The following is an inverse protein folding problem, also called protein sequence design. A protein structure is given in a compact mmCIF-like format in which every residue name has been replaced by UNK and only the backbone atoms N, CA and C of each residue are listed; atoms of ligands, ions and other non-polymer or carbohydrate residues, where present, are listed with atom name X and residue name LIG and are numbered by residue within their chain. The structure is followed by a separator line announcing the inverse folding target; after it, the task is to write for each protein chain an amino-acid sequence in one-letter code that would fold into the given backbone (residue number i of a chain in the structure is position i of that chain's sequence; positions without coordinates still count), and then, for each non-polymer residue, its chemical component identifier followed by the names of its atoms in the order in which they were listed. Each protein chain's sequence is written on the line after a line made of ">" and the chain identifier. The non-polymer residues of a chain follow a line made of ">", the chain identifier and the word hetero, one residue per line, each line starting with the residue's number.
data_IF_798331373592
#
_entry.id   IF_798331373592
#
_cell.length_a   1.000
_cell.length_b   1.000
_cell.length_c   1.000
_cell.angle_alpha   90.00
_cell.angle_beta   90.00
_cell.angle_gamma   90.00
#
_symmetry.space_group_name_H-M   'P 1'
#
loop_
_entity.id
_entity.type
_entity.pdbx_description
1 polymer ?
#
# COMPACT_ATOMS: atom_id res chain seq x y z
N UNK A 1 -31.66 -3.05 36.22
CA UNK A 1 -31.00 -2.54 34.82
C UNK A 1 -30.38 -1.47 34.91
N UNK A 2 -29.30 -0.55 35.51
CA UNK A 2 -28.91 0.53 35.46
C UNK A 2 -28.28 1.08 34.07
N UNK A 3 -28.59 2.40 34.35
CA UNK A 3 -27.95 2.80 33.12
C UNK A 3 -26.78 2.76 32.81
N UNK A 4 -26.01 2.54 31.94
CA UNK A 4 -24.61 2.59 31.87
C UNK A 4 -24.21 3.31 31.11
N UNK A 5 -23.26 4.33 31.29
CA UNK A 5 -22.79 5.73 30.76
C UNK A 5 -22.42 5.08 29.15
N UNK A 6 -23.13 5.44 28.18
CA UNK A 6 -22.51 5.85 26.57
C UNK A 6 -21.34 6.48 25.89
N UNK A 7 -20.77 7.43 27.21
CA UNK A 7 -20.06 8.45 27.30
C UNK A 7 -18.78 8.60 26.24
N UNK A 8 -18.54 7.57 25.33
CA UNK A 8 -17.23 7.43 24.67
C UNK A 8 -17.76 7.01 23.05
N UNK A 9 -18.85 6.99 22.69
CA UNK A 9 -19.31 6.64 21.17
C UNK A 9 -20.39 8.10 20.87
N UNK A 10 -19.79 8.86 20.07
CA UNK A 10 -20.83 10.35 19.85
C UNK A 10 -22.01 10.23 19.09
N UNK A 11 -21.84 8.64 18.37
CA UNK A 11 -23.07 8.51 17.54
C UNK A 11 -23.88 7.31 17.45
N UNK A 12 -24.79 6.63 16.99
CA UNK A 12 -26.09 5.97 17.22
C UNK A 12 -24.73 4.50 16.63
N UNK A 13 -24.40 5.01 14.70
CA UNK A 13 -23.68 4.25 14.31
C UNK A 13 -22.52 3.83 14.82
N UNK A 14 -21.83 4.21 15.53
CA UNK A 14 -20.58 3.41 16.49
C UNK A 14 -20.86 2.96 17.85
N UNK A 15 -22.31 3.04 18.10
CA UNK A 15 -23.04 2.29 18.94
C UNK A 15 -23.27 1.07 18.47
N UNK A 16 -23.93 1.13 17.51
CA UNK A 16 -24.77 -0.24 16.88
C UNK A 16 -23.87 -1.25 16.47
N UNK A 17 -22.43 -0.15 15.81
CA UNK A 17 -21.35 -1.43 15.23
C UNK A 17 -20.54 -2.12 16.80
N UNK A 18 -20.27 -1.40 17.63
CA UNK A 18 -20.13 -2.18 18.48
C UNK A 18 -20.44 -2.88 19.53
N UNK A 19 -21.85 -2.44 19.45
CA UNK A 19 -22.45 -3.82 20.36
C UNK A 19 -22.49 -4.71 19.10
N UNK A 20 -23.09 -4.80 17.62
CA UNK A 20 -23.08 -6.17 16.79
C UNK A 20 -21.69 -6.81 16.57
N UNK A 21 -20.20 -5.88 17.67
CA UNK A 21 -19.24 -6.51 17.03
C UNK A 21 -19.09 -7.55 18.52
N UNK A 22 -19.38 -6.86 19.56
CA UNK A 22 -19.67 -7.52 20.75
C UNK A 22 -20.22 -8.99 21.32
N UNK A 23 -21.58 -8.50 19.71
CA UNK A 23 -22.46 -9.93 20.17
C UNK A 23 -21.88 -11.53 19.06
N UNK A 24 -20.78 -10.60 18.21
CA UNK A 24 -20.59 -11.76 17.77
C UNK A 24 -19.25 -12.35 18.36
N UNK A 25 -18.33 -11.66 19.39
CA UNK A 25 -17.31 -11.85 20.33
C UNK A 25 -18.03 -12.85 20.85
N UNK A 26 -19.37 -12.45 21.55
CA UNK A 26 -19.93 -13.04 22.70
C UNK A 26 -20.06 -15.04 22.07
N UNK A 27 -20.87 -14.43 20.95
CA UNK A 27 -21.51 -16.10 20.46
C UNK A 27 -19.89 -16.82 19.88
N UNK A 28 -19.02 -16.43 19.49
CA UNK A 28 -17.80 -17.10 19.35
C UNK A 28 -17.09 -17.78 20.32
N UNK A 29 -17.31 -16.75 21.51
CA UNK A 29 -16.79 -17.52 22.78
C UNK A 29 -17.59 -18.54 23.11
N UNK A 30 -19.14 -18.63 23.16
CA UNK A 30 -20.08 -19.67 23.56
C UNK A 30 -19.61 -20.99 22.53
N UNK A 31 -19.33 -20.43 21.70
CA UNK A 31 -19.59 -21.79 20.77
C UNK A 31 -18.62 -22.66 20.81
N UNK A 32 -17.09 -21.91 21.34
CA UNK A 32 -16.17 -22.76 20.92
C UNK A 32 -15.21 -23.03 22.66
N UNK A 33 -15.64 -22.50 23.62
CA UNK A 33 -15.33 -22.35 25.37
C UNK A 33 -15.04 -23.97 25.43
N UNK A 34 -15.65 -25.12 24.93
CA UNK A 34 -15.61 -26.26 25.06
C UNK A 34 -14.10 -27.08 24.50
N UNK A 35 -13.37 -26.13 23.10
CA UNK A 35 -12.24 -26.62 22.35
C UNK A 35 -11.37 -25.16 22.29
N UNK A 36 -11.28 -24.27 23.65
CA UNK A 36 -10.98 -23.53 23.47
C UNK A 36 -9.06 -23.46 23.84
N UNK A 37 -8.75 -24.83 24.17
CA UNK A 37 -6.79 -25.13 23.49
C UNK A 37 -6.41 -25.01 22.82
N UNK A 38 -7.92 -25.39 21.74
CA UNK A 38 -7.30 -25.88 20.17
C UNK A 38 -7.48 -25.16 19.50
N UNK A 39 -7.64 -23.96 19.92
CA UNK A 39 -8.01 -22.32 18.97
C UNK A 39 -6.52 -21.43 19.20
N UNK A 40 -6.14 -21.56 18.15
CA UNK A 40 -4.70 -21.04 18.49
C UNK A 40 -5.17 -19.48 19.03
N UNK A 41 -6.16 -18.79 18.69
CA UNK A 41 -6.18 -17.05 19.21
C UNK A 41 -7.29 -17.01 20.16
N UNK A 42 -8.13 -17.90 20.33
CA UNK A 42 -9.25 -17.90 21.48
C UNK A 42 -9.07 -17.23 22.53
N UNK A 43 -7.50 -17.11 23.13
CA UNK A 43 -7.30 -16.47 24.08
C UNK A 43 -7.18 -14.49 23.87
N UNK A 44 -6.98 -14.29 22.50
CA UNK A 44 -6.98 -13.25 22.13
C UNK A 44 -8.17 -12.82 21.75
N UNK A 45 -9.63 -13.59 21.48
CA UNK A 45 -10.81 -13.17 21.62
C UNK A 45 -11.41 -12.48 22.39
N UNK A 46 -11.12 -13.63 23.78
CA UNK A 46 -11.62 -13.00 25.19
C UNK A 46 -10.95 -11.92 25.05
N UNK A 47 -9.40 -11.43 25.22
CA UNK A 47 -8.96 -10.10 25.53
C UNK A 47 -9.87 -8.80 24.80
N UNK A 48 -10.40 -9.51 23.23
CA UNK A 48 -10.87 -8.35 22.50
C UNK A 48 -12.28 -8.12 23.19
N UNK A 49 -13.02 -9.10 23.51
CA UNK A 49 -14.51 -9.12 24.11
C UNK A 49 -14.12 -8.31 25.33
N UNK A 50 -13.26 -8.42 26.22
CA UNK A 50 -12.91 -8.23 27.63
C UNK A 50 -12.88 -5.97 27.50
N UNK A 51 -12.02 -5.76 26.36
CA UNK A 51 -12.03 -4.46 25.87
C UNK A 51 -13.12 -3.98 25.76
N UNK A 52 -13.96 -4.45 24.65
CA UNK A 52 -14.96 -4.13 24.34
C UNK A 52 -16.30 -3.72 25.33
N UNK A 53 -16.46 -4.82 26.22
CA UNK A 53 -17.29 -5.27 27.20
C UNK A 53 -16.88 -4.22 28.75
N UNK A 54 -16.00 -3.74 28.68
CA UNK A 54 -15.49 -3.15 29.42
C UNK A 54 -15.21 -1.78 28.93
N UNK A 55 -15.42 -0.92 27.97
CA UNK A 55 -15.29 0.01 27.64
C UNK A 55 -13.76 1.17 27.85
N UNK A 56 -12.95 -0.61 27.92
CA UNK A 56 -11.57 0.66 28.46
C UNK A 56 -11.02 0.78 26.79
N UNK A 57 -11.54 0.70 25.51
CA UNK A 57 -10.81 0.89 24.26
C UNK A 57 -11.60 1.84 23.51
N UNK A 58 -11.43 2.39 22.78
CA UNK A 58 -11.97 2.62 21.55
C UNK A 58 -12.23 2.23 20.63
N UNK A 59 -13.18 1.88 19.24
CA UNK A 59 -13.52 1.21 18.48
C UNK A 59 -11.84 0.93 17.27
N UNK A 60 -10.93 2.10 17.24
CA UNK A 60 -9.71 2.37 16.95
C UNK A 60 -8.67 1.41 17.45
N UNK A 61 -8.65 1.60 18.64
CA UNK A 61 -7.86 1.01 19.90
C UNK A 61 -8.00 -0.71 19.59
N UNK A 62 -8.96 -1.01 19.49
CA UNK A 62 -9.83 -2.41 19.06
C UNK A 62 -9.30 -3.09 18.05
N UNK A 63 -8.93 -2.46 17.21
CA UNK A 63 -8.94 -2.61 15.87
C UNK A 63 -7.16 -2.57 15.77
N UNK A 64 -6.88 -1.78 15.88
CA UNK A 64 -5.28 -1.28 16.16
C UNK A 64 -4.45 -2.76 17.07
N UNK A 65 -5.04 -3.27 18.05
CA UNK A 65 -4.74 -4.46 18.76
C UNK A 65 -4.92 -5.44 17.90
N UNK A 66 -5.91 -5.71 17.05
CA UNK A 66 -5.97 -6.91 16.24
C UNK A 66 -5.52 -6.93 15.40
N UNK A 67 -4.91 -5.89 14.28
CA UNK A 67 -3.92 -5.25 13.13
C UNK A 67 -2.42 -6.26 13.70
N UNK A 68 -1.85 -5.59 15.49
CA UNK A 68 -0.87 -6.11 15.78
C UNK A 68 -0.87 -7.83 15.94
N UNK A 69 -1.78 -7.80 16.39
CA UNK A 69 -2.30 -9.45 16.39
C UNK A 69 -1.91 -10.59 15.15
N UNK A 70 -2.96 -9.91 13.97
CA UNK A 70 -2.73 -10.40 12.42
C UNK A 70 -1.47 -10.65 12.27
N UNK A 71 -0.59 -9.14 12.57
CA UNK A 71 0.80 -9.14 11.88
C UNK A 71 1.86 -10.38 12.44
N UNK A 72 1.50 -9.80 14.08
CA UNK A 72 2.49 -11.01 15.19
C UNK A 72 2.59 -12.43 14.61
N UNK A 73 1.45 -12.99 14.41
CA UNK A 73 0.94 -14.61 14.70
C UNK A 73 1.10 -14.91 12.95
N UNK A 74 1.33 -13.87 12.09
CA UNK A 74 0.83 -13.76 10.54
C UNK A 74 -0.42 -14.22 10.25
N UNK A 75 -0.98 -13.41 8.80
CA UNK A 75 -2.25 -13.45 8.54
C UNK A 75 -3.10 -14.83 8.51
N UNK A 76 -2.34 -15.57 7.84
CA UNK A 76 -2.98 -17.13 7.96
C UNK A 76 -3.31 -17.84 8.89
N UNK A 77 -2.22 -17.82 10.07
CA UNK A 77 -2.51 -18.48 11.21
C UNK A 77 -3.58 -17.80 12.16
N UNK A 78 -3.77 -16.92 11.99
CA UNK A 78 -5.36 -16.10 12.89
C UNK A 78 -6.64 -16.45 12.18
N UNK A 79 -7.62 -16.72 13.03
CA UNK A 79 -8.94 -16.59 12.85
C UNK A 79 -9.09 -15.74 11.35
N UNK A 80 -10.32 -16.35 10.76
CA UNK A 80 -10.49 -14.99 9.15
C UNK A 80 -11.56 -13.79 9.88
N UNK A 81 -12.14 -14.15 11.08
CA UNK A 81 -13.12 -13.56 11.49
C UNK A 81 -12.28 -12.17 12.37
N UNK A 82 -10.64 -12.39 12.22
CA UNK A 82 -9.74 -10.89 12.65
C UNK A 82 -9.20 -11.22 11.12
N UNK A 83 -8.58 -11.29 10.41
CA UNK A 83 -8.27 -11.15 9.41
C UNK A 83 -9.17 -10.12 8.49
N UNK A 84 -10.45 -10.62 8.90
CA UNK A 84 -11.68 -9.16 8.17
C UNK A 84 -11.94 -7.94 8.69
N UNK A 85 -11.79 -8.24 10.29
CA UNK A 85 -11.57 -6.85 11.38
C UNK A 85 -10.50 -6.71 11.04
N UNK A 86 -9.10 -7.44 10.46
CA UNK A 86 -7.95 -6.03 10.80
C UNK A 86 -8.09 -5.43 9.12
N UNK A 87 -8.98 -5.38 8.82
CA UNK A 87 -9.13 -4.70 6.90
C UNK A 87 -10.40 -3.64 7.01
N UNK A 88 -11.10 -3.49 8.52
CA UNK A 88 -12.64 -2.90 8.17
C UNK A 88 -11.81 -1.22 8.28
N UNK A 89 -10.97 -0.70 8.66
CA UNK A 89 -10.45 0.43 9.02
C UNK A 89 -10.64 1.53 7.25
N UNK A 90 -10.19 -0.44 6.42
CA UNK A 90 -10.69 0.38 4.94
C UNK A 90 -11.88 -0.71 4.15
N UNK A 91 -12.35 -0.65 4.30
CA UNK A 91 -13.93 -0.81 3.81
C UNK A 91 -15.13 0.47 4.05
N UNK A 92 -15.16 0.64 2.59
CA UNK A 92 -16.13 2.14 2.29
C UNK A 92 -17.46 2.30 3.17
N UNK A 93 -18.06 1.09 3.35
CA UNK A 93 -19.10 0.83 4.22
C UNK A 93 -18.79 1.33 5.99
N UNK A 94 -17.91 1.30 6.41
CA UNK A 94 -17.36 1.50 7.53
C UNK A 94 -16.61 2.91 7.80
N UNK A 95 -16.11 2.86 6.83
CA UNK A 95 -15.17 4.40 6.99
C UNK A 95 -16.16 5.73 7.53
N UNK A 96 -17.18 5.80 7.52
CA UNK A 96 -17.98 7.19 8.33
C UNK A 96 -17.88 6.51 9.96
N UNK A 97 -17.61 5.55 10.27
CA UNK A 97 -17.45 4.90 11.42
C UNK A 97 -16.54 5.61 12.18
N UNK A 98 -15.83 5.79 11.32
CA UNK A 98 -14.08 6.02 11.92
C UNK A 98 -13.53 7.24 11.51
N UNK A 99 -14.14 7.92 10.33
CA UNK A 99 -14.26 9.29 10.31
C UNK A 99 -14.53 9.92 11.27
N UNK A 100 -15.71 9.86 11.74
CA UNK A 100 -16.24 10.28 12.78
C UNK A 100 -15.55 10.29 14.32
N UNK A 101 -14.56 9.35 14.28
CA UNK A 101 -13.53 9.21 15.58
C UNK A 101 -12.58 10.10 15.28
N UNK A 102 -12.41 10.56 13.68
CA UNK A 102 -11.29 11.92 13.96
C UNK A 102 -11.38 12.82 13.89
N UNK A 103 -13.24 13.35 14.05
CA UNK A 103 -13.44 14.59 13.95
C UNK A 103 -13.02 15.21 15.23
N UNK A 104 -13.07 14.35 16.17
CA UNK A 104 -12.61 14.76 17.59
C UNK A 104 -11.20 14.83 17.71
N UNK A 105 -9.94 14.14 17.11
CA UNK A 105 -8.84 14.55 16.74
C UNK A 105 -8.35 15.69 15.57
N UNK A 106 -9.34 15.80 15.11
CA UNK A 106 -8.50 16.99 13.65
C UNK A 106 -8.89 18.57 13.90
N UNK A 107 -8.67 18.88 15.02
CA UNK A 107 -8.60 20.42 15.46
C UNK A 107 -6.85 20.62 15.39
N UNK A 108 -6.08 20.92 14.26
CA UNK A 108 -5.25 21.58 13.48
C UNK A 108 -4.66 20.85 12.78
N UNK A 109 -5.03 21.01 11.31
CA UNK A 109 -4.09 21.00 10.43
C UNK A 109 -2.94 22.28 10.18
N UNK A 110 -2.16 22.23 11.52
CA UNK A 110 -1.08 23.12 10.55
C UNK A 110 -0.28 22.29 9.70
N UNK A 111 0.20 23.91 9.04
CA UNK A 111 1.48 23.47 7.93
C UNK A 111 2.15 22.52 7.97
N UNK A 112 2.56 21.32 7.65
CA UNK A 112 3.76 20.23 8.08
C UNK A 112 5.24 20.87 8.05
N UNK A 113 5.66 21.30 9.05
CA UNK A 113 7.24 21.67 8.72
C UNK A 113 7.61 20.86 8.25
N UNK A 114 8.94 21.50 7.62
CA UNK A 114 9.81 20.92 6.91
C UNK A 114 10.50 19.43 7.16
N UNK A 115 10.62 18.06 6.91
CA UNK A 115 11.21 17.44 6.85
C UNK A 115 12.60 17.69 8.29
N UNK A 116 12.39 17.35 9.65
CA UNK A 116 13.70 17.54 10.44
C UNK A 116 14.40 16.15 10.72
N UNK A 117 15.67 16.05 10.59
CA UNK A 117 15.97 15.10 11.12
C UNK A 117 15.49 13.82 12.25
N UNK A 118 14.85 14.94 13.31
CA UNK A 118 14.61 14.27 14.16
C UNK A 118 13.28 14.03 14.03
N UNK A 119 12.59 14.01 13.26
CA UNK A 119 10.99 13.76 12.91
C UNK A 119 11.07 12.39 11.95
N UNK A 120 12.47 12.49 10.86
CA UNK A 120 12.73 10.55 10.57
C UNK A 120 13.74 9.90 10.84
N UNK A 121 14.41 10.69 12.29
CA UNK A 121 14.40 9.64 13.30
C UNK A 121 13.56 8.30 14.48
N UNK A 122 12.32 9.33 14.68
CA UNK A 122 11.06 8.80 14.92
C UNK A 122 10.39 7.79 13.86
N UNK A 123 10.16 8.22 12.43
CA UNK A 123 9.76 7.24 12.06
C UNK A 123 10.48 5.86 11.71
N UNK A 124 11.40 6.16 12.31
CA UNK A 124 12.57 4.87 12.04
C UNK A 124 12.18 3.73 12.92
N UNK A 125 11.15 4.07 13.98
CA UNK A 125 11.09 3.23 15.03
C UNK A 125 9.70 2.71 15.01
N UNK A 126 8.49 3.17 14.23
CA UNK A 126 7.24 2.57 13.72
C UNK A 126 6.91 2.67 12.67
N UNK A 127 6.88 1.96 11.89
CA UNK A 127 5.67 1.98 10.27
C UNK A 127 4.34 1.31 10.64
N UNK A 128 3.84 1.57 11.57
CA UNK A 128 3.12 1.04 11.79
C UNK A 128 1.58 2.09 12.03
N UNK A 129 2.73 2.97 12.52
CA UNK A 129 1.60 4.76 12.60
C UNK A 129 1.35 5.31 11.46
N UNK A 130 1.33 5.50 10.68
CA UNK A 130 0.64 6.78 9.41
C UNK A 130 1.19 8.09 10.17
N UNK A 131 2.41 8.12 10.07
CA UNK A 131 3.20 9.45 9.99
C UNK A 131 3.38 10.32 8.94
N UNK A 132 3.72 11.70 8.98
CA UNK A 132 3.72 12.56 8.00
C UNK A 132 4.75 12.18 7.04
N UNK A 133 5.94 11.41 7.17
CA UNK A 133 7.11 11.59 6.40
C UNK A 133 7.52 10.16 5.43
N UNK A 134 6.36 9.21 5.09
CA UNK A 134 6.76 8.03 4.74
C UNK A 134 7.31 8.75 3.08
N UNK A 135 7.13 9.14 2.63
CA UNK A 135 7.54 9.77 1.28
C UNK A 135 9.02 10.32 1.02
N UNK A 136 9.36 11.02 2.23
CA UNK A 136 10.96 11.45 2.67
C UNK A 136 11.84 9.79 2.80
N UNK A 137 11.18 8.70 3.47
CA UNK A 137 11.76 7.38 3.71
C UNK A 137 11.78 6.57 2.03
N UNK A 138 10.93 6.62 1.32
CA UNK A 138 11.12 6.34 -0.31
C UNK A 138 11.97 7.03 -0.82
N UNK A 139 11.69 8.31 -0.80
CA UNK A 139 13.21 8.97 -1.81
C UNK A 139 14.47 9.24 -1.20
N UNK A 140 14.54 8.53 0.18
CA UNK A 140 15.94 8.55 0.51
C UNK A 140 16.10 6.99 0.19
N UNK A 141 15.43 6.23 0.02
CA UNK A 141 15.87 4.51 -0.72
C UNK A 141 16.23 4.63 -2.23
N UNK A 142 15.09 5.63 -2.39
CA UNK A 142 15.34 5.68 -3.84
C UNK A 142 16.72 6.24 -4.26
N UNK A 143 16.79 7.20 -3.84
CA UNK A 143 18.17 8.38 -3.34
C UNK A 143 19.34 6.90 -3.26
N UNK A 144 20.01 6.50 -2.18
CA UNK A 144 20.26 5.18 -2.08
C UNK A 144 20.53 4.16 -2.94
N UNK A 145 19.30 3.87 -3.57
CA UNK A 145 19.47 2.73 -4.53
C UNK A 145 20.22 3.23 -6.13
N UNK A 146 19.88 4.58 -6.28
CA UNK A 146 20.49 5.44 -7.40
C UNK A 146 22.24 5.81 -7.39
N UNK A 147 22.90 5.32 -6.26
CA UNK A 147 24.21 5.09 -5.28
C UNK A 147 24.88 3.83 -5.82
N UNK A 148 23.88 2.96 -6.11
CA UNK A 148 24.52 1.39 -5.67
C UNK A 148 23.93 0.43 -7.33
N UNK A 149 23.59 1.44 -8.62
CA UNK A 149 23.07 0.89 -9.34
C UNK A 149 22.59 1.79 -10.62
N UNK A 150 22.30 1.69 -11.71
CA UNK A 150 21.56 2.48 -12.38
C UNK A 150 20.27 2.38 -12.32
N UNK A 151 20.12 3.94 -11.69
CA UNK A 151 18.26 3.34 -11.25
C UNK A 151 17.92 4.91 -11.41
N UNK A 152 16.68 5.48 -12.49
CA UNK A 152 16.45 6.40 -12.71
C UNK A 152 14.80 6.60 -12.29
N UNK A 153 15.07 7.12 -10.60
CA UNK A 153 13.67 6.32 -10.01
C UNK A 153 13.08 8.34 -9.96
N UNK A 154 11.53 8.59 -10.16
CA UNK A 154 10.64 9.39 -9.47
C UNK A 154 9.97 8.98 -8.79
N UNK A 155 9.38 9.76 -7.69
CA UNK A 155 8.08 9.81 -6.69
C UNK A 155 7.06 10.85 -6.95
N UNK A 156 6.12 10.51 -7.69
CA UNK A 156 4.68 10.87 -7.76
C UNK A 156 3.84 11.04 -6.83
N UNK A 157 3.19 12.26 -6.07
CA UNK A 157 2.59 12.25 -5.63
C UNK A 157 1.24 12.76 -6.34
N UNK A 158 0.10 11.90 -6.48
CA UNK A 158 -1.36 11.67 -7.06
C UNK A 158 -1.67 12.38 -6.06
N UNK A 159 -2.17 12.68 -4.87
CA UNK A 159 -2.96 13.33 -4.16
C UNK A 159 -3.91 13.93 -4.54
N UNK A 160 -3.30 15.28 -5.57
CA UNK A 160 -3.94 16.36 -6.14
C UNK A 160 -4.03 15.74 -7.11
N UNK A 161 -4.52 14.45 -7.43
CA UNK A 161 -5.45 14.10 -8.77
C UNK A 161 -6.21 12.42 -8.33
N UNK A 162 -6.39 11.90 -7.07
CA UNK A 162 -6.58 10.95 -6.58
C UNK A 162 -7.76 11.30 -5.55
N UNK A 163 -7.85 12.71 -4.83
CA UNK A 163 -9.02 12.97 -3.95
C UNK A 163 -9.54 13.93 -4.42
N UNK A 164 -10.19 14.16 -6.16
CA UNK A 164 -10.74 14.66 -6.16
C UNK A 164 -12.23 15.21 -6.11
N UNK A 165 -12.77 16.66 -5.45
CA UNK A 165 -14.41 16.23 -5.48
C UNK A 165 -15.27 16.12 -6.66
N UNK A 166 -16.33 15.30 -6.78
CA UNK A 166 -16.81 15.56 -7.66
C UNK A 166 -17.18 16.78 -8.44
N UNK A 167 -17.64 16.45 -9.68
CA UNK A 167 -17.90 17.80 -10.43
C UNK A 167 -19.28 17.71 -10.52
N UNK A 168 -19.54 19.02 -11.17
CA UNK A 168 -20.91 19.38 -11.51
C UNK A 168 -21.75 18.12 -12.61
N UNK A 169 -20.81 18.06 -13.31
CA UNK A 169 -21.41 16.66 -14.02
C UNK A 169 -21.73 15.17 -13.89
N UNK A 170 -20.52 14.78 -13.20
CA UNK A 170 -20.41 13.89 -12.24
C UNK A 170 -21.80 13.48 -11.40
N UNK A 171 -22.13 14.65 -10.39
CA UNK A 171 -23.03 14.76 -9.65
C UNK A 171 -24.44 14.60 -9.83
N UNK A 172 -24.64 14.76 -11.61
CA UNK A 172 -25.60 14.89 -12.17
C UNK A 172 -26.28 12.93 -12.69
N UNK A 173 -24.97 12.15 -12.51
CA UNK A 173 -24.68 10.67 -13.01
C UNK A 173 -25.43 9.53 -11.78
N UNK A 174 -25.69 8.65 -12.60
CA UNK A 174 -26.00 7.48 -11.38
C UNK A 174 -24.93 6.93 -10.65
N UNK A 175 -25.28 6.79 -9.43
CA UNK A 175 -23.78 6.18 -8.84
C UNK A 175 -22.82 5.78 -9.48
N UNK A 176 -23.03 4.41 -10.28
CA UNK A 176 -21.97 4.01 -10.48
C UNK A 176 -21.43 4.16 -11.82
N UNK A 177 -21.82 4.92 -12.70
CA UNK A 177 -21.27 6.08 -13.97
C UNK A 177 -20.88 6.96 -13.53
N UNK A 178 -21.31 7.61 -12.09
CA UNK A 178 -20.21 8.78 -11.40
C UNK A 178 -18.94 8.12 -11.04
N UNK A 179 -18.85 7.06 -10.67
CA UNK A 179 -17.66 6.24 -9.99
C UNK A 179 -16.60 6.22 -10.75
N UNK A 180 -16.94 5.58 -12.06
CA UNK A 180 -16.35 5.25 -13.39
C UNK A 180 -15.80 6.59 -13.88
N UNK A 181 -16.58 7.41 -14.30
CA UNK A 181 -16.73 8.76 -14.64
C UNK A 181 -15.85 9.83 -13.60
N UNK A 182 -15.97 9.39 -12.61
CA UNK A 182 -14.89 10.05 -11.67
C UNK A 182 -13.29 9.72 -11.63
N UNK A 183 -13.47 7.87 -11.43
CA UNK A 183 -11.86 7.27 -11.94
C UNK A 183 -11.53 8.02 -13.40
N UNK A 184 -11.91 7.94 -13.87
CA UNK A 184 -11.32 8.38 -15.27
C UNK A 184 -11.07 9.63 -15.25
N UNK A 185 -11.42 10.76 -14.66
CA UNK A 185 -10.89 11.76 -14.62
C UNK A 185 -9.49 11.88 -13.98
N UNK A 186 -9.58 10.86 -12.88
CA UNK A 186 -8.61 10.97 -11.91
C UNK A 186 -7.22 10.40 -12.52
N UNK A 187 -7.22 9.33 -13.52
CA UNK A 187 -6.57 8.47 -13.92
C UNK A 187 -5.81 9.44 -15.37
N UNK A 188 -6.67 10.52 -15.83
CA UNK A 188 -6.21 11.06 -17.03
C UNK A 188 -5.37 12.40 -16.26
N UNK A 189 -5.61 12.44 -15.61
CA UNK A 189 -4.50 13.18 -14.69
C UNK A 189 -3.48 13.27 -14.22
N UNK A 190 -3.69 11.79 -13.19
CA UNK A 190 -2.05 11.21 -13.02
C UNK A 190 -1.40 10.94 -14.43
N UNK A 191 -2.25 10.14 -15.23
CA UNK A 191 -1.06 9.62 -16.59
C UNK A 191 -1.00 11.06 -17.28
N UNK A 192 -1.26 12.30 -17.08
CA UNK A 192 -0.62 13.50 -17.53
C UNK A 192 0.41 14.09 -17.03
N UNK A 193 0.64 13.85 -15.54
CA UNK A 193 1.51 13.87 -14.96
C UNK A 193 2.60 12.91 -15.14
N UNK A 194 2.49 11.39 -15.07
CA UNK A 194 3.25 10.67 -15.82
C UNK A 194 4.15 11.16 -17.29
N UNK A 195 3.17 11.43 -18.01
CA UNK A 195 3.54 12.29 -19.25
C UNK A 195 4.40 13.10 -19.02
N UNK A 196 4.30 14.05 -18.34
CA UNK A 196 5.01 14.97 -17.65
C UNK A 196 6.70 14.58 -17.21
N UNK A 197 6.52 13.71 -16.42
CA UNK A 197 8.12 13.23 -15.84
C UNK A 197 8.78 12.70 -17.29
N UNK A 198 8.16 11.61 -17.82
CA UNK A 198 8.62 10.81 -19.08
C UNK A 198 9.37 12.19 -20.18
N UNK A 199 8.50 12.88 -20.06
CA UNK A 199 9.16 13.86 -21.03
C UNK A 199 10.02 15.05 -20.73
N UNK A 200 10.09 15.35 -19.49
CA UNK A 200 10.61 16.14 -18.60
C UNK A 200 12.08 15.12 -18.41
N UNK A 201 12.08 14.22 -18.25
CA UNK A 201 13.61 12.70 -18.34
C UNK A 201 14.71 13.28 -18.78
N UNK A 202 15.58 13.98 -17.94
CA UNK A 202 16.92 14.05 -18.70
C UNK A 202 17.95 13.38 -18.57
N UNK A 203 18.22 12.39 -17.86
CA UNK A 203 19.05 11.31 -17.39
C UNK A 203 19.61 10.19 -18.52
N UNK A 204 19.11 10.59 -19.44
CA UNK A 204 19.54 9.54 -21.23
C UNK A 204 19.25 8.62 -20.93
N UNK A 205 18.59 7.99 -19.67
CA UNK A 205 17.92 6.32 -20.00
C UNK A 205 16.87 6.28 -20.45
N UNK A 206 16.93 4.96 -21.15
CA UNK A 206 15.68 4.49 -21.63
C UNK A 206 14.26 4.07 -21.17
N UNK A 207 14.91 3.71 -19.38
CA UNK A 207 13.68 3.42 -18.34
C UNK A 207 13.77 4.04 -17.52
N UNK A 208 13.08 3.96 -16.93
CA UNK A 208 12.16 5.25 -15.87
C UNK A 208 11.83 4.44 -14.55
N UNK A 209 11.92 4.40 -13.17
CA UNK A 209 11.37 3.96 -12.20
C UNK A 209 10.08 5.07 -11.40
N UNK A 210 8.72 4.96 -11.70
CA UNK A 210 8.41 5.83 -11.06
C UNK A 210 7.40 5.17 -9.70
N UNK A 211 7.53 5.52 -8.34
CA UNK A 211 6.72 5.13 -6.96
C UNK A 211 5.55 6.28 -7.41
N UNK A 212 4.35 5.83 -7.69
CA UNK A 212 3.04 6.80 -7.64
C UNK A 212 2.14 6.40 -5.88
N UNK A 213 2.20 8.09 -5.24
CA UNK A 213 1.65 7.62 -4.16
C UNK A 213 0.52 8.34 -4.33
N UNK A 214 -0.94 7.51 -3.62
CA UNK A 214 -2.07 7.80 -3.63
C UNK A 214 -2.65 7.89 -2.10
N UNK A 215 -3.39 8.60 -1.70
CA UNK A 215 -3.20 9.03 -0.57
C UNK A 215 -2.17 7.84 0.27
N UNK A 216 -2.82 7.02 1.15
CA UNK A 216 -0.98 5.93 2.00
C UNK A 216 -1.14 4.97 0.94
N UNK A 217 -1.25 4.90 0.19
CA UNK A 217 -1.09 3.56 -0.94
C UNK A 217 0.11 4.22 -2.11
N UNK A 218 1.11 3.44 -2.15
CA UNK A 218 2.35 3.72 -2.92
C UNK A 218 2.35 2.55 -3.74
N UNK A 219 2.25 2.64 -5.59
CA UNK A 219 2.18 1.50 -6.40
C UNK A 219 3.83 2.04 -7.28
N UNK A 220 4.55 1.04 -7.83
CA UNK A 220 5.60 1.02 -8.60
C UNK A 220 5.57 0.94 -10.05
N UNK A 221 5.43 1.90 -10.92
CA UNK A 221 5.62 1.77 -12.68
C UNK A 221 7.32 1.61 -12.84
N UNK A 222 7.38 0.59 -13.75
CA UNK A 222 8.46 0.67 -14.56
C UNK A 222 8.34 1.22 -15.92
N UNK A 223 8.91 1.72 -16.47
CA UNK A 223 8.44 2.83 -17.85
C UNK A 223 9.81 2.35 -19.19
N UNK A 224 9.57 2.06 -19.73
CA UNK A 224 10.55 2.12 -21.08
C UNK A 224 9.67 2.77 -22.34
N UNK A 225 10.79 3.84 -22.43
CA UNK A 225 10.48 4.85 -23.63
C UNK A 225 10.83 4.57 -24.95
N UNK A 226 11.76 3.68 -25.07
CA UNK A 226 11.84 3.27 -26.11
C UNK A 226 10.54 2.00 -26.75
N UNK A 227 10.70 1.13 -25.42
CA UNK A 227 9.63 0.31 -25.82
C UNK A 227 8.11 0.84 -26.27
N UNK A 228 8.01 2.07 -25.55
CA UNK A 228 6.76 2.84 -25.15
C UNK A 228 5.88 1.83 -24.15
N UNK A 229 6.30 1.23 -23.14
CA UNK A 229 5.85 0.20 -22.31
C UNK A 229 6.26 0.82 -21.10
N UNK A 230 4.77 0.23 -20.27
CA UNK A 230 4.70 0.53 -18.79
C UNK A 230 4.23 -0.60 -18.00
N UNK A 231 5.53 -1.21 -17.00
CA UNK A 231 5.32 -2.39 -15.95
C UNK A 231 4.89 -1.63 -14.68
N UNK A 232 3.63 -2.21 -13.91
CA UNK A 232 3.02 -1.69 -13.15
C UNK A 232 2.66 -2.67 -12.07
N UNK A 233 3.35 -2.35 -10.93
CA UNK A 233 3.32 -3.58 -9.67
C UNK A 233 2.58 -2.70 -8.68
N UNK A 234 1.61 -3.81 -7.89
CA UNK A 234 1.13 -3.32 -6.84
C UNK A 234 0.80 -4.21 -6.29
N UNK A 235 1.89 -4.71 -4.63
CA UNK A 235 1.89 -5.58 -3.48
C UNK A 235 0.21 -6.02 -3.06
N UNK A 236 -0.03 -4.98 -2.87
CA UNK A 236 -1.48 -5.23 -2.47
C UNK A 236 -2.54 -5.72 -3.80
N UNK A 237 -2.45 -5.44 -4.88
CA UNK A 237 -3.48 -5.64 -5.82
C UNK A 237 -4.80 -5.12 -5.58
N UNK A 238 -4.62 -4.10 -5.00
CA UNK A 238 -5.72 -3.71 -4.80
C UNK A 238 -7.18 -2.74 -5.43
N UNK A 239 -7.83 -4.05 -5.65
CA UNK A 239 -8.51 -3.61 -7.12
C UNK A 239 -9.79 -2.72 -6.90
N UNK A 240 -9.81 -1.89 -5.97
CA UNK A 240 -10.80 -0.70 -5.55
C UNK A 240 -9.79 0.64 -5.83
N UNK A 241 -8.45 0.28 -6.08
CA UNK A 241 -8.11 1.50 -6.94
C UNK A 241 -7.71 0.99 -8.42
N UNK A 242 -9.49 1.83 -8.66
CA UNK A 242 -9.54 1.63 -10.10
C UNK A 242 -8.40 2.07 -11.47
N UNK A 243 -7.26 2.42 -10.86
CA UNK A 243 -6.71 3.87 -10.93
C UNK A 243 -5.44 3.07 -12.21
N UNK A 244 -4.57 2.03 -12.22
CA UNK A 244 -3.73 2.05 -13.85
C UNK A 244 -3.65 1.30 -14.95
N UNK A 245 -4.42 0.09 -14.34
CA UNK A 245 -4.40 -1.22 -15.20
C UNK A 245 -5.91 -0.98 -16.18
N UNK A 246 -7.01 -0.28 -15.11
CA UNK A 246 -8.33 -0.71 -15.53
C UNK A 246 -9.09 -0.02 -16.98
N UNK A 247 -8.38 1.07 -17.37
CA UNK A 247 -8.65 2.09 -18.14
C UNK A 247 -8.17 1.82 -19.50
N UNK A 248 -8.95 2.26 -20.79
CA UNK A 248 -8.20 1.91 -22.03
C UNK A 248 -7.02 2.96 -22.57
N UNK A 249 -7.88 4.43 -22.14
CA UNK A 249 -6.98 5.80 -22.40
C UNK A 249 -5.92 5.64 -21.47
N UNK A 250 -4.48 4.62 -21.92
CA UNK A 250 -3.09 5.29 -21.40
C UNK A 250 -2.88 6.26 -22.45
N UNK A 251 -1.57 7.13 -21.28
CA UNK A 251 -0.65 7.90 -21.69
C UNK A 251 -0.07 7.94 -23.30
N UNK A 252 -0.08 9.33 -23.70
CA UNK A 252 0.19 9.23 -25.13
C UNK A 252 1.45 8.68 -25.55
N UNK A 253 2.46 8.49 -24.54
CA UNK A 253 3.65 8.14 -24.52
C UNK A 253 3.71 6.27 -23.84
N UNK A 254 2.84 5.75 -23.98
CA UNK A 254 2.44 4.55 -23.52
C UNK A 254 1.54 3.86 -24.75
N UNK A 255 2.31 2.46 -25.40
CA UNK A 255 1.03 1.86 -26.27
C UNK A 255 0.63 0.38 -25.63
N UNK A 256 1.58 -0.06 -24.48
CA UNK A 256 1.56 -1.04 -23.60
C UNK A 256 1.67 -1.02 -22.13
N UNK A 257 0.74 -1.84 -21.81
CA UNK A 257 0.70 -1.65 -20.16
C UNK A 257 0.58 -3.10 -19.75
N UNK A 258 1.77 -3.51 -19.15
CA UNK A 258 1.34 -5.02 -18.40
C UNK A 258 1.07 -4.39 -16.38
N UNK A 259 0.53 -5.44 -15.99
CA UNK A 259 0.03 -4.95 -14.41
C UNK A 259 0.56 -6.44 -14.24
N UNK A 260 1.08 -6.80 -12.69
CA UNK A 260 0.75 -7.91 -11.80
C UNK A 260 -0.41 -8.08 -11.53
N UNK A 261 -1.03 -9.02 -11.81
CA UNK A 261 -1.96 -10.03 -10.92
C UNK A 261 -1.78 -10.87 -10.03
N UNK A 262 -2.54 -10.75 -8.85
CA UNK A 262 -2.33 -11.67 -7.90
C UNK A 262 -2.84 -12.77 -8.64
N UNK A 263 -2.22 -14.76 -8.33
CA UNK A 263 -3.16 -15.30 -8.42
C UNK A 263 -4.27 -15.95 -7.81
N UNK A 264 -5.34 -17.14 -8.51
CA UNK A 264 -6.60 -17.05 -7.07
C UNK A 264 -5.23 -18.38 -6.64
N UNK A 265 -4.88 -18.81 -5.71
CA UNK A 265 -4.89 -19.69 -4.44
C UNK A 265 -6.02 -20.63 -3.99
N UNK A 266 -6.24 -21.92 -3.69
CA UNK A 266 -7.10 -22.80 -3.66
C UNK A 266 -6.92 -22.56 -1.68
N UNK A 267 -8.44 -22.08 -0.94
CA UNK A 267 -8.27 -21.56 0.14
C UNK A 267 -8.00 -22.75 1.21
N UNK A 268 -7.95 -23.84 1.18
CA UNK A 268 -7.58 -25.30 1.69
C UNK A 268 -9.21 -25.16 2.66
N UNK A 269 -10.27 -24.33 2.35
CA UNK A 269 -11.33 -24.66 3.54
C UNK A 269 -12.50 -24.97 2.48
N UNK A 270 -13.26 -25.72 3.02
CA UNK A 270 -14.38 -26.60 2.43
C UNK A 270 -15.48 -25.80 1.36
N UNK A 271 -15.37 -24.10 2.21
CA UNK A 271 -16.62 -23.27 1.61
C UNK A 271 -16.08 -22.23 0.59
N UNK A 272 -15.01 -22.08 0.93
CA UNK A 272 -14.68 -20.62 0.47
C UNK A 272 -13.52 -20.89 -0.85
N UNK A 273 -14.17 -20.46 -2.48
CA UNK A 273 -13.64 -21.04 -3.75
C UNK A 273 -12.04 -20.99 -3.90
N UNK A 274 -11.62 -19.92 -3.61
CA UNK A 274 -10.40 -18.98 -3.94
C UNK A 274 -9.84 -18.30 -2.86
N UNK A 275 -8.39 -17.72 -2.45
CA UNK A 275 -8.22 -16.51 -1.85
C UNK A 275 -7.43 -15.73 -3.06
N UNK A 276 -7.51 -14.45 -2.68
CA UNK A 276 -6.66 -13.69 -3.98
C UNK A 276 -5.14 -13.11 -3.34
N UNK A 277 -3.91 -14.02 -3.77
CA UNK A 277 -2.54 -14.27 -3.46
C UNK A 277 -1.73 -12.44 -3.46
N UNK A 278 -2.54 -11.82 -2.78
CA UNK A 278 -1.35 -10.34 -3.12
C UNK A 278 -0.55 -10.76 -2.05
N UNK A 279 0.27 -10.01 -2.13
CA UNK A 279 1.84 -10.24 -1.30
C UNK A 279 1.88 -8.91 0.17
N UNK A 280 1.23 -8.07 -0.29
CA UNK A 280 1.12 -7.41 1.00
C UNK A 280 -0.61 -8.10 1.58
N UNK A 281 -0.34 -7.94 2.85
CA UNK A 281 -1.87 -8.09 3.43
C UNK A 281 -1.81 -7.20 4.53
N UNK A 282 -1.09 -6.12 5.18
CA UNK A 282 -1.31 -5.01 5.67
C UNK A 282 -1.95 -4.22 5.05
N UNK A 283 -1.84 -2.92 5.63
CA UNK A 283 -2.53 -1.73 4.75
C UNK A 283 -1.26 -0.62 5.29
N UNK A 284 0.25 -0.65 5.96
CA UNK A 284 0.72 0.14 6.15
C UNK A 284 2.21 -0.15 5.29
N UNK A 285 2.61 -1.34 5.00
CA UNK A 285 3.88 -1.53 4.32
C UNK A 285 4.14 -1.18 2.77
N UNK A 286 2.73 -0.82 2.00
CA UNK A 286 2.86 -0.61 0.46
C UNK A 286 3.99 0.39 0.15
N UNK A 287 4.98 1.31 0.89
CA UNK A 287 6.15 2.03 0.78
C UNK A 287 7.36 1.13 0.25
N UNK A 288 7.65 0.33 1.43
CA UNK A 288 8.73 -0.48 1.19
C UNK A 288 8.25 -1.37 0.23
N UNK A 289 7.40 -1.87 0.15
CA UNK A 289 6.68 -3.25 -1.21
C UNK A 289 7.25 -2.01 -2.40
N UNK A 290 6.84 -0.96 -2.90
CA UNK A 290 6.40 -0.06 -3.88
C UNK A 290 8.35 0.14 -4.00
N UNK A 291 9.02 0.61 -3.10
CA UNK A 291 10.37 0.87 -3.49
C UNK A 291 11.47 -0.21 -3.27
N UNK A 292 10.96 -1.47 -2.74
CA UNK A 292 12.18 -2.83 -3.26
C UNK A 292 11.89 -3.00 -4.54
N UNK A 293 10.36 -3.24 -5.39
CA UNK A 293 10.13 -3.65 -6.24
C UNK A 293 10.99 -2.87 -7.75
N UNK A 294 10.80 -1.21 -7.04
CA UNK A 294 11.19 -0.37 -7.86
C UNK A 294 12.91 -0.67 -8.00
N UNK A 295 13.30 -0.65 -6.76
CA UNK A 295 14.62 -1.21 -6.91
C UNK A 295 14.68 -2.91 -7.44
N UNK A 296 14.65 -3.85 -7.87
CA UNK A 296 14.80 -4.85 -8.26
C UNK A 296 14.62 -4.73 -9.92
N UNK A 297 13.32 -4.13 -10.12
CA UNK A 297 12.76 -4.24 -12.06
C UNK A 297 14.12 -2.79 -12.38
N UNK A 298 14.80 -1.95 -11.99
CA UNK A 298 15.88 -1.51 -12.53
C UNK A 298 17.20 -2.32 -12.40
N UNK A 299 17.52 -3.64 -11.95
CA UNK A 299 18.08 -4.55 -12.43
C UNK A 299 18.57 -5.16 -13.54
N UNK A 300 16.70 -5.30 -14.32
CA UNK A 300 16.30 -6.42 -15.19
C UNK A 300 16.26 -5.79 -16.50
N UNK A 301 17.66 -5.36 -17.22
CA UNK A 301 17.20 -5.02 -17.87
C UNK A 301 16.56 -5.01 -19.30
N UNK A 302 16.60 -6.30 -18.89
CA UNK A 302 15.61 -7.23 -20.53
C UNK A 302 14.03 -7.06 -19.96
N UNK A 303 13.63 -6.70 -19.33
CA UNK A 303 12.53 -6.62 -18.40
C UNK A 303 10.94 -6.74 -19.21
N UNK A 304 11.34 -5.75 -20.36
CA UNK A 304 9.69 -5.62 -21.01
C UNK A 304 10.10 -6.38 -22.01
N UNK A 305 10.88 -6.49 -22.65
CA UNK A 305 11.14 -7.59 -23.72
C UNK A 305 10.58 -8.72 -23.51
N UNK A 306 11.09 -9.20 -21.88
CA UNK A 306 10.64 -10.49 -21.68
C UNK A 306 9.25 -10.17 -21.10
N UNK A 307 8.64 -9.47 -20.98
CA UNK A 307 7.03 -9.06 -20.62
C UNK A 307 6.45 -8.84 -21.72
N UNK A 308 7.15 -8.92 -22.89
CA UNK A 308 6.96 -8.85 -24.28
C UNK A 308 6.14 -10.24 -24.81
N UNK A 309 6.63 -11.20 -24.19
CA UNK A 309 7.25 -12.83 -24.65
C UNK A 309 6.31 -13.34 -23.54
N UNK A 310 5.81 -13.13 -22.42
CA UNK A 310 5.38 -13.90 -21.30
C UNK A 310 3.90 -13.38 -20.97
N UNK A 311 3.36 -12.11 -20.88
CA UNK A 311 2.67 -11.54 -20.53
C UNK A 311 1.41 -12.01 -20.96
N UNK A 312 0.10 -12.37 -20.48
CA UNK A 312 -1.20 -12.91 -21.30
C UNK A 312 -1.98 -11.34 -21.53
N UNK A 313 -2.53 -11.40 -22.68
CA UNK A 313 -3.50 -9.69 -23.45
C UNK A 313 -4.77 -10.25 -22.61
N UNK A 314 -5.05 -8.96 -22.31
CA UNK A 314 -6.50 -9.15 -21.95
C UNK A 314 -7.62 -8.05 -22.08
N UNK A 315 -6.92 -7.24 -23.18
CA UNK A 315 -7.40 -5.90 -24.04
C UNK A 315 -5.94 -5.06 -25.20
N UNK A 316 -6.54 -4.12 -26.07
CA UNK A 316 -5.71 -3.88 -26.79
C UNK A 316 -4.27 -3.42 -26.82
N UNK A 317 -4.49 -3.18 -25.36
CA UNK A 317 -3.05 -2.15 -24.97
C UNK A 317 -3.03 -2.90 -23.51
N UNK A 318 -3.63 -4.00 -23.17
CA UNK A 318 -3.64 -4.27 -21.39
C UNK A 318 -3.27 -6.04 -21.40
N UNK A 319 -2.03 -5.68 -20.89
CA UNK A 319 -1.46 -7.31 -20.39
C UNK A 319 -1.18 -7.61 -18.84
N UNK A 320 -1.47 -8.90 -18.55
CA UNK A 320 -0.98 -9.06 -17.01
C UNK A 320 0.14 -10.57 -17.32
N UNK A 321 0.84 -10.38 -15.98
CA UNK A 321 1.62 -11.36 -15.69
C UNK A 321 1.26 -11.48 -13.75
N UNK A 322 1.24 -12.62 -13.50
CA UNK A 322 1.47 -13.06 -11.98
C UNK A 322 2.54 -13.41 -11.13
N UNK A 323 2.17 -13.25 -10.12
CA UNK A 323 3.51 -13.24 -8.76
C UNK A 323 4.48 -14.61 -9.27
N UNK A 324 3.55 -15.56 -9.59
CA UNK A 324 4.56 -16.73 -9.84
C UNK A 324 5.59 -17.09 -11.75
N UNK A 325 5.00 -15.99 -12.44
CA UNK A 325 5.85 -15.61 -13.36
C UNK A 325 7.05 -14.53 -13.27
N UNK A 326 6.89 -14.27 -11.99
CA UNK A 326 8.14 -13.26 -11.96
C UNK A 326 9.13 -13.76 -11.42
N UNK A 327 10.60 -13.20 -11.00
CA UNK A 327 11.42 -13.48 -10.37
C UNK A 327 11.44 -13.73 -9.00
N UNK A 328 12.20 -14.64 -8.15
CA UNK A 328 11.95 -14.72 -6.68
C UNK A 328 12.35 -13.63 -5.73
N UNK A 329 12.74 -12.64 -6.14
CA UNK A 329 13.26 -11.29 -5.76
C UNK A 329 12.14 -10.37 -5.32
N UNK A 330 11.15 -10.51 -6.59
CA UNK A 330 9.88 -9.98 -6.26
C UNK A 330 9.10 -10.19 -5.55
N UNK A 331 8.74 -11.48 -5.14
CA UNK A 331 7.75 -12.67 -4.44
C UNK A 331 8.26 -12.75 -2.67
N UNK A 332 10.19 -12.95 -2.79
CA UNK A 332 10.28 -12.64 -1.24
C UNK A 332 9.89 -12.16 -0.17
N UNK A 333 9.42 -10.64 -0.29
CA UNK A 333 8.84 -10.38 0.93
C UNK A 333 6.93 -10.46 0.94
N UNK A 334 6.45 -11.00 0.21
CA UNK A 334 5.16 -12.02 0.67
C UNK A 334 5.20 -12.28 1.99
N UNK A 335 3.57 -11.31 2.54
CA UNK A 335 3.28 -11.64 4.12
C UNK A 335 2.63 -12.93 4.21
N UNK A 336 2.39 -13.84 3.55
CA UNK A 336 1.48 -15.03 3.11
C UNK A 336 2.26 -16.35 2.59
N UNK A 337 2.53 -16.96 3.89
CA UNK A 337 3.60 -18.32 3.39
C UNK A 337 2.67 -19.40 2.22
N UNK A 338 1.72 -19.13 2.43
CA UNK A 338 0.92 -19.77 1.14
C UNK A 338 1.00 -19.30 -0.12
N UNK A 339 1.39 -18.03 -0.28
CA UNK A 339 1.89 -17.91 -1.41
C UNK A 339 3.10 -17.58 -1.64
N UNK A 340 3.83 -18.17 -1.19
CA UNK A 340 4.95 -18.42 -1.16
C UNK A 340 5.21 -20.36 -1.02
N UNK A 341 4.45 -20.46 -1.22
CA UNK A 341 4.36 -22.39 -1.11
C UNK A 341 3.88 -22.41 -2.83
N UNK A 342 2.74 -21.73 -2.91
CA UNK A 342 1.92 -21.76 -4.83
C UNK A 342 3.38 -21.04 -5.66
N UNK A 343 4.37 -20.45 -5.46
CA UNK A 343 5.15 -19.92 -6.01
C UNK A 343 5.92 -21.17 -6.45
N UNK A 344 6.37 -21.84 -5.30
CA UNK A 344 7.77 -22.86 -4.99
C UNK A 344 7.32 -24.00 -5.72
N UNK A 345 5.57 -24.53 -5.94
CA UNK A 345 4.90 -25.48 -6.88
C UNK A 345 4.42 -24.99 -7.85
N UNK A 346 4.72 -23.61 -8.36
CA UNK A 346 4.61 -23.29 -9.90
C UNK A 346 5.85 -23.47 -10.77
N UNK A 347 7.27 -22.99 -9.70
CA UNK A 347 8.40 -22.76 -10.27
C UNK A 347 9.59 -23.81 -9.25
N UNK A 348 9.74 -24.95 -9.23
CA UNK A 348 10.41 -26.02 -9.07
C UNK A 348 11.58 -25.69 -9.15
N UNK A 349 12.42 -25.12 -9.83
CA UNK A 349 13.39 -25.23 -10.40
C UNK A 349 13.52 -23.69 -9.30
N UNK A 350 12.83 -22.86 -9.42
CA UNK A 350 13.77 -21.56 -8.37
C UNK A 350 13.04 -21.74 -6.87
N UNK A 351 12.99 -22.91 -6.34
CA UNK A 351 12.57 -24.02 -5.22
C UNK A 351 14.18 -23.34 -3.82
N UNK A 352 15.29 -23.40 -4.45
CA UNK A 352 15.89 -23.26 -3.41
C UNK A 352 16.35 -21.61 -3.17
N UNK A 353 16.24 -20.76 -4.41
CA UNK A 353 16.39 -19.87 -3.87
C UNK A 353 15.52 -18.76 -3.33
N UNK A 354 14.19 -19.21 -3.50
CA UNK A 354 12.93 -18.35 -2.79
C UNK A 354 13.09 -18.79 -1.54
N UNK A 355 13.33 -20.16 -1.36
CA UNK A 355 13.24 -20.77 -0.01
C UNK A 355 14.51 -19.69 1.28
N UNK A 356 15.78 -19.89 0.24
CA UNK A 356 16.93 -19.28 0.79
C UNK A 356 16.32 -17.66 1.20
N UNK A 357 15.73 -16.87 0.38
CA UNK A 357 15.79 -15.35 0.38
C UNK A 357 14.57 -15.24 1.74
N UNK A 358 13.81 -16.63 2.00
CA UNK A 358 12.45 -16.32 2.91
C UNK A 358 12.89 -17.18 4.43
N UNK A 359 13.76 -17.79 4.47
CA UNK A 359 14.46 -18.74 5.50
C UNK A 359 13.13 -20.02 5.33
N UNK A 360 13.77 -20.84 4.60
CA UNK A 360 12.51 -21.75 4.37
C UNK A 360 10.92 -21.42 4.87
N UNK A 361 10.35 -20.41 4.04
CA UNK A 361 9.36 -19.81 4.20
C UNK A 361 8.78 -19.50 5.64
N UNK A 362 9.75 -19.04 6.21
CA UNK A 362 9.47 -18.53 7.63
C UNK A 362 8.12 -17.58 7.37
N UNK A 363 7.18 -17.07 8.34
CA UNK A 363 6.34 -16.21 8.38
C UNK A 363 7.47 -14.69 7.96
N UNK A 364 6.68 -13.76 7.16
CA UNK A 364 7.58 -12.10 7.28
C UNK A 364 8.95 -12.98 7.33
N UNK A 365 10.03 -13.57 6.77
CA UNK A 365 11.34 -13.44 7.06
C UNK A 365 11.63 -12.30 6.19
N UNK A 366 11.32 -12.74 4.70
CA UNK A 366 11.50 -12.12 3.65
C UNK A 366 11.40 -10.30 4.32
N UNK A 367 9.96 -9.95 4.09
CA UNK A 367 9.43 -8.55 4.45
C UNK A 367 10.15 -7.95 5.81
N UNK A 368 10.33 -8.60 7.12
CA UNK A 368 11.14 -8.25 7.90
C UNK A 368 12.68 -7.70 7.69
N UNK A 369 13.15 -8.70 6.61
CA UNK A 369 14.55 -8.25 6.36
C UNK A 369 14.44 -7.46 5.41
N UNK A 370 13.43 -7.12 4.51
CA UNK A 370 13.67 -5.56 3.57
C UNK A 370 13.78 -4.49 4.48
N UNK A 371 12.48 -4.52 5.85
CA UNK A 371 11.99 -3.61 6.39
C UNK A 371 13.23 -2.86 7.63
N UNK A 372 13.74 -4.67 7.99
CA UNK A 372 15.16 -3.98 8.75
C UNK A 372 16.03 -3.01 7.94
N UNK A 373 16.88 -3.61 6.41
CA UNK A 373 17.27 -2.68 5.74
C UNK A 373 17.34 -1.35 5.21
N UNK A 374 15.89 -1.20 5.28
CA UNK A 374 15.36 0.50 5.17
C UNK A 374 15.41 1.24 6.36
N UNK A 375 15.40 0.50 7.38
CA UNK A 375 15.51 1.26 8.30
C UNK A 375 16.84 1.48 9.01
N UNK A 376 18.01 0.77 8.83
CA UNK A 376 19.77 1.34 8.34
C UNK A 376 20.08 2.16 7.67
N UNK A 377 19.40 1.88 6.46
CA UNK A 377 20.05 2.90 5.20
C UNK A 377 19.19 4.49 5.75
N UNK A 378 17.89 4.57 6.18
CA UNK A 378 17.65 5.88 6.68
C UNK A 378 18.51 6.44 7.92
N UNK A 379 18.56 5.17 8.73
CA UNK A 379 19.76 5.76 10.00
C UNK A 379 20.82 5.82 9.58
N UNK A 380 21.37 5.25 8.89
CA UNK A 380 23.09 5.76 8.07
C UNK A 380 22.89 7.11 7.43
N UNK A 381 21.90 7.84 6.42
CA UNK A 381 21.80 8.52 6.02
C UNK A 381 21.62 10.24 7.38
N UNK A 382 20.56 10.21 8.90
CA UNK A 382 20.40 10.37 9.61
C UNK A 382 21.57 10.55 10.63
N UNK A 383 22.46 9.83 10.03
CA UNK A 383 24.06 10.10 10.75
C UNK A 383 25.07 10.66 9.94
N UNK A 384 25.18 10.35 8.34
CA UNK A 384 26.12 10.52 7.90
C UNK A 384 26.11 12.31 7.12
N UNK A 385 24.71 12.74 7.07
CA UNK A 385 24.71 13.96 6.49
C UNK A 385 24.39 14.90 7.74
N UNK A 386 24.51 16.44 7.20
CA UNK A 386 23.79 17.30 7.91
C UNK A 386 22.11 17.76 7.13
N UNK A 387 21.50 18.48 8.13
CA UNK A 387 19.85 18.45 7.68
C UNK A 387 19.89 18.93 6.29
N UNK A 388 20.58 20.01 5.96
CA UNK A 388 20.45 20.77 4.17
C UNK A 388 20.98 19.67 3.56
N UNK A 389 22.21 18.66 3.73
CA UNK A 389 22.24 17.94 3.19
C UNK A 389 21.62 16.39 2.95
N UNK A 390 20.38 15.95 3.69
CA UNK A 390 19.39 15.72 3.49
C UNK A 390 18.11 15.77 2.79
N UNK A 391 17.96 17.04 3.04
CA UNK A 391 17.35 18.04 2.14
C UNK A 391 17.25 17.87 0.52
N UNK A 392 18.36 18.70 0.26
CA UNK A 392 19.00 18.11 -0.92
C UNK A 392 18.63 16.96 -1.80
N UNK A 393 19.26 15.73 -0.95
CA UNK A 393 18.93 14.39 -1.45
C UNK A 393 17.50 13.90 -1.88
N UNK A 394 16.65 14.64 -0.63
CA UNK A 394 15.38 14.08 -1.15
C UNK A 394 14.86 14.92 -2.39
N UNK A 395 15.29 15.60 -2.34
CA UNK A 395 15.08 17.16 -3.75
C UNK A 395 15.41 16.02 -5.51
N UNK A 396 16.29 15.61 -4.80
CA UNK A 396 17.27 14.73 -6.39
C UNK A 396 16.38 13.76 -6.73
N UNK A 397 15.17 12.92 -6.39
CA UNK A 397 14.23 11.75 -6.23
C UNK A 397 12.85 12.47 -6.50
N UNK A 398 12.62 13.49 -6.36
CA UNK A 398 11.41 14.22 -5.98
C UNK A 398 10.94 15.03 -7.43
N UNK A 399 10.15 14.05 -8.53
CA UNK A 399 9.34 14.78 -9.49
C UNK A 399 8.83 16.28 -9.30
N UNK A 400 8.67 16.38 -8.35
CA UNK A 400 8.27 18.22 -7.57
C UNK A 400 8.92 19.36 -8.08
N UNK A 401 8.43 19.99 -9.12
CA UNK A 401 9.20 20.74 -9.57
C UNK A 401 9.60 21.92 -8.46
N UNK A 402 10.96 22.35 -8.40
CA UNK A 402 11.44 23.91 -7.27
C UNK A 402 9.79 24.81 -7.58
N UNK A 403 9.68 25.64 -6.74
CA UNK A 403 8.61 26.47 -6.90
C UNK A 403 10.10 27.70 -7.46
N UNK A 404 9.52 27.76 -8.85
CA UNK A 404 9.91 28.96 -8.92
C UNK A 404 9.77 29.97 -7.91
N UNK A 405 10.45 31.15 -7.49
CA UNK A 405 10.17 31.93 -6.68
C UNK A 405 9.60 33.10 -8.09
N UNK A 406 8.53 32.99 -8.21
CA UNK A 406 7.64 33.46 -8.98
C UNK A 406 7.12 34.57 -7.99
N UNK A 407 7.95 35.70 -8.50
CA UNK A 407 7.10 37.22 -7.60
C UNK A 407 5.83 37.17 -7.61
N UNK A 408 5.00 37.52 -6.43
CA UNK A 408 3.77 37.31 -6.50
C UNK A 408 3.41 38.24 -6.80
N UNK A 409 3.31 39.10 -7.91
CA UNK A 409 2.75 40.50 -9.01
C UNK A 409 1.79 39.67 -9.82
N UNK A 410 0.67 39.65 -8.84
CA UNK A 410 -1.12 39.41 -9.68
C UNK A 410 -1.06 41.25 -9.95
N UNK A 411 -0.55 41.88 -10.76
CA UNK A 411 -0.65 43.04 -11.83
C UNK A 411 -2.83 42.33 -12.01
N UNK A 412 -3.62 42.85 -11.39
CA UNK A 412 -4.76 43.18 -11.34
C UNK A 412 -4.70 43.93 -12.22
N UNK A 413 -4.96 43.90 -13.77
CA UNK A 413 -5.73 45.14 -14.45
C UNK A 413 -7.01 45.13 -14.32
N UNK A 414 -8.00 46.21 -14.85
CA UNK A 414 -8.85 46.35 -14.55
C UNK A 414 -10.32 46.15 -15.67
#
# INVERSE_FOLDING_TARGET
>A
MEQRNFEKLSTESQKKFRNDLWDVFDTYIEQNEEKKEEIPDFAFVETIYWDITKEKLSLREIFGKIQEHVLKEGYDNVHSFFQELSVLKMNSKYDTIFSEDDQDYSKTAEKEPEPTKEKLKMQITDFSRPGDHRDELVLLMMHHTSQQQTYNGYLVDANRFSMLPFNSEELLMEKEEREIAHAKRENKLLFAEMDRVIKEDKSGSNRIQIIVKSGPHYTTLDIDKENRSCFIVDAADDSRQYRLHQLADYSDFIDKVTYVKSPTIPSGKIDSPTMKAALQKDDCSCAIFASEHSSILAKEPDLHNWLGEKATQVGDKLFYVTWDQLSPEMVKNSQSTRVINHYIEQNLDQKGKILQLTNNNTSLHGFETTKQRFLQTVNQYCHSYKESELLEKLQQTSSTPKPKEESLLFNFVK
#
